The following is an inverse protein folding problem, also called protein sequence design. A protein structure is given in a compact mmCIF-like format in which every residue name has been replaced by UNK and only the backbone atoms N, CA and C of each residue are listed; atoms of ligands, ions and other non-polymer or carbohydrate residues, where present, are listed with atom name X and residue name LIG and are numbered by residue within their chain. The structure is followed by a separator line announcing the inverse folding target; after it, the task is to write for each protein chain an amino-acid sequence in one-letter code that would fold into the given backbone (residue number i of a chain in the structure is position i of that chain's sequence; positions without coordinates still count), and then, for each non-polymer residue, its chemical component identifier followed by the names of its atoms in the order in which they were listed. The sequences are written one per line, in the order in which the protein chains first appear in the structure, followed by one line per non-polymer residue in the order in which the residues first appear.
data_IF_513214417105
#
_entry.id   IF_513214417105
#
_cell.length_a   1.000
_cell.length_b   1.000
_cell.length_c   1.000
_cell.angle_alpha   90.00
_cell.angle_beta   90.00
_cell.angle_gamma   90.00
#
_symmetry.space_group_name_H-M   'P 1'
#
loop_
_entity.id
_entity.type
_entity.pdbx_description
1 polymer ?
#
# COMPACT_ATOMS: atom_id res chain seq x y z
N UNK A 1 0.15 -13.46 17.50
CA UNK A 1 -1.44 -12.27 17.45
C UNK A 1 -1.27 -11.83 16.50
N UNK A 2 -2.61 -11.72 15.68
CA UNK A 2 -3.26 -11.75 14.54
C UNK A 2 -3.49 -10.37 14.34
N UNK A 3 -2.53 -9.72 13.31
CA UNK A 3 -2.57 -8.32 12.45
C UNK A 3 -4.21 -8.19 12.27
N UNK A 4 -4.36 -7.11 13.48
CA UNK A 4 -5.86 -6.54 12.99
C UNK A 4 -5.96 -6.05 11.97
N UNK A 5 -6.66 -7.12 10.91
CA UNK A 5 -6.76 -6.68 9.45
C UNK A 5 -7.23 -4.86 9.27
N UNK A 6 -6.64 -3.94 9.55
CA UNK A 6 -7.05 -2.62 8.83
C UNK A 6 -7.48 -2.63 7.34
N UNK A 7 -9.29 -3.15 7.60
CA UNK A 7 -9.78 -3.15 6.19
C UNK A 7 -9.85 -1.96 5.76
N UNK A 8 -9.42 -1.69 4.50
CA UNK A 8 -9.35 -0.21 3.88
C UNK A 8 -10.22 0.34 4.02
N UNK A 9 -11.00 1.62 4.08
CA UNK A 9 -12.25 1.92 3.87
C UNK A 9 -12.60 2.04 2.33
N UNK A 10 -13.47 1.10 2.08
CA UNK A 10 -14.23 1.11 0.54
C UNK A 10 -15.13 2.37 0.27
N UNK A 11 -14.45 3.25 0.33
CA UNK A 11 -14.78 4.75 -0.23
C UNK A 11 -13.89 5.78 -0.26
N UNK A 12 -14.21 5.82 -1.66
CA UNK A 12 -13.36 6.89 -2.85
C UNK A 12 -13.84 8.63 -2.63
N UNK A 13 -12.86 9.35 -1.85
CA UNK A 13 -12.74 10.84 -1.61
C UNK A 13 -13.66 11.46 -3.04
N UNK A 14 -13.14 10.99 -4.06
CA UNK A 14 -13.53 11.29 -5.58
C UNK A 14 -14.62 10.98 -6.05
N UNK A 15 -15.53 10.24 -5.62
CA UNK A 15 -16.98 9.97 -5.72
C UNK A 15 -17.96 10.99 -5.95
N UNK A 16 -18.08 12.16 -5.66
CA UNK A 16 -18.96 13.08 -5.55
C UNK A 16 -19.71 13.09 -4.37
N UNK A 17 -19.87 12.63 -3.29
CA UNK A 17 -20.23 13.01 -1.55
C UNK A 17 -18.86 13.17 -0.94
N UNK A 18 -19.29 14.58 -0.05
CA UNK A 18 -18.07 14.75 1.02
C UNK A 18 -17.60 13.29 1.97
N UNK A 19 -16.44 12.64 2.26
CA UNK A 19 -16.21 11.61 2.96
C UNK A 19 -16.45 12.48 4.74
N UNK A 20 -16.76 11.12 5.36
CA UNK A 20 -16.73 11.90 6.60
C UNK A 20 -15.20 12.04 7.15
N UNK A 21 -15.08 12.98 8.38
CA UNK A 21 -13.75 13.25 9.12
C UNK A 21 -12.95 12.12 9.35
N UNK A 22 -13.95 11.32 10.00
CA UNK A 22 -12.91 9.59 10.46
C UNK A 22 -12.44 8.78 9.58
N UNK A 23 -13.10 9.04 8.72
CA UNK A 23 -12.67 7.87 6.77
C UNK A 23 -11.82 8.87 6.66
N UNK A 24 -11.71 10.32 6.44
CA UNK A 24 -11.00 10.99 5.99
C UNK A 24 -9.54 10.73 6.65
N UNK A 25 -9.26 11.03 8.13
CA UNK A 25 -8.07 10.68 8.95
C UNK A 25 -7.88 9.25 8.71
N UNK A 26 -8.63 8.14 8.76
CA UNK A 26 -7.73 6.60 8.53
C UNK A 26 -7.23 6.38 7.31
N UNK A 27 -7.78 7.64 6.28
CA UNK A 27 -7.13 7.26 4.90
C UNK A 27 -5.86 8.00 4.46
N UNK A 28 -5.82 9.20 5.22
CA UNK A 28 -5.33 9.99 5.55
C UNK A 28 -3.69 9.21 6.27
N UNK A 29 -3.69 7.99 7.24
CA UNK A 29 -3.03 7.36 7.80
C UNK A 29 -2.79 6.52 6.73
N UNK A 30 -3.39 5.47 6.03
CA UNK A 30 -2.96 4.79 4.91
C UNK A 30 -2.03 5.33 3.83
N UNK A 31 -2.68 6.48 3.05
CA UNK A 31 -1.80 7.40 2.46
C UNK A 31 -0.39 7.80 2.82
N UNK A 32 -0.10 7.97 4.39
CA UNK A 32 1.22 8.49 4.44
C UNK A 32 2.25 7.55 5.01
N UNK A 33 1.50 6.16 5.36
CA UNK A 33 2.30 4.70 4.76
C UNK A 33 3.13 4.27 3.23
N UNK A 34 2.27 4.98 2.00
CA UNK A 34 2.93 5.01 0.77
C UNK A 34 3.38 6.32 1.01
N UNK A 35 2.87 7.46 0.77
CA UNK A 35 3.85 8.74 0.47
C UNK A 35 5.32 9.10 1.48
N UNK A 36 6.06 8.29 0.86
CA UNK A 36 7.50 8.48 1.01
C UNK A 36 8.57 7.51 0.13
N UNK A 37 9.50 8.12 -0.28
CA UNK A 37 10.38 7.55 -1.64
C UNK A 37 10.74 6.47 -1.65
N UNK A 38 11.78 5.97 -0.03
CA UNK A 38 11.77 4.98 0.19
C UNK A 38 10.50 3.62 -0.04
N UNK A 39 9.76 3.86 0.85
CA UNK A 39 8.59 3.09 1.00
C UNK A 39 8.02 2.47 -0.45
N UNK A 40 7.94 3.73 -1.34
CA UNK A 40 7.33 3.40 -3.29
C UNK A 40 8.53 2.51 -3.36
N UNK A 41 9.81 3.23 -3.59
CA UNK A 41 10.54 2.02 -4.19
C UNK A 41 10.95 0.65 -3.12
N UNK A 42 10.81 0.44 -2.55
CA UNK A 42 10.25 -0.71 -1.49
C UNK A 42 9.26 -1.69 -2.30
N UNK A 43 8.11 -1.37 -2.95
CA UNK A 43 7.07 -1.72 -3.49
C UNK A 43 7.06 -2.32 -4.76
N UNK A 44 7.99 -1.43 -5.57
CA UNK A 44 8.11 -1.45 -7.26
C UNK A 44 9.44 -2.63 -6.84
N UNK A 45 10.38 -2.50 -5.73
CA UNK A 45 11.31 -3.67 -5.51
C UNK A 45 10.94 -4.83 -5.45
N UNK A 46 10.10 -5.23 -4.40
CA UNK A 46 9.23 -6.52 -4.30
C UNK A 46 8.52 -7.03 -5.06
N UNK A 47 7.54 -5.96 -5.92
CA UNK A 47 6.77 -6.24 -7.13
C UNK A 47 7.55 -7.23 -8.27
N UNK A 48 8.74 -6.36 -8.40
CA UNK A 48 9.64 -6.67 -9.54
C UNK A 48 10.46 -7.88 -9.08
N UNK A 49 10.63 -8.10 -8.11
CA UNK A 49 11.48 -9.68 -7.56
C UNK A 49 11.12 -10.85 -8.00
N UNK A 50 11.67 -11.87 -8.23
CA UNK A 50 11.06 -13.07 -8.82
C UNK A 50 10.39 -13.76 -7.61
N UNK A 51 8.83 -14.27 -7.95
CA UNK A 51 8.22 -14.61 -7.36
C UNK A 51 7.39 -13.65 -6.59
N UNK A 52 7.46 -12.43 -7.13
CA UNK A 52 6.88 -11.14 -6.42
C UNK A 52 6.97 -11.06 -4.81
N UNK A 53 8.45 -11.61 -4.98
CA UNK A 53 8.79 -11.18 -2.72
C UNK A 53 10.20 -10.85 -3.23
N UNK A 54 10.48 -10.75 -1.25
CA UNK A 54 12.08 -10.57 -1.14
C UNK A 54 11.84 -10.20 0.03
N UNK A 55 13.43 -10.55 0.60
CA UNK A 55 13.57 -10.54 2.05
C UNK A 55 14.30 -9.16 2.23
N UNK A 56 14.58 -8.59 3.73
CA UNK A 56 15.18 -7.77 3.79
C UNK A 56 16.74 -7.41 3.69
N UNK A 57 17.84 -8.63 3.32
CA UNK A 57 18.61 -8.38 2.26
C UNK A 57 19.22 -7.84 1.08
N UNK A 58 17.32 -8.67 0.24
CA UNK A 58 17.70 -8.15 -1.10
C UNK A 58 17.24 -7.11 -1.29
N UNK A 59 16.55 -6.47 -0.18
CA UNK A 59 16.46 -4.85 -0.64
C UNK A 59 17.16 -3.72 -0.52
N UNK A 60 18.19 -4.33 0.94
CA UNK A 60 18.90 -3.05 1.26
C UNK A 60 19.95 -2.18 0.87
N UNK A 61 20.56 -2.99 -0.34
CA UNK A 61 21.70 -2.99 -0.89
C UNK A 61 21.24 -2.06 -2.29
N UNK A 62 19.95 -2.17 -2.57
CA UNK A 62 19.54 -1.39 -4.19
C UNK A 62 18.51 -0.04 -3.91
N UNK A 63 18.51 -0.39 -2.05
CA UNK A 63 17.69 1.00 -1.97
C UNK A 63 18.96 2.04 -1.67
N UNK A 64 20.16 2.12 -1.09
CA UNK A 64 21.44 2.43 -0.62
C UNK A 64 20.92 2.68 0.96
N UNK A 65 20.71 2.04 1.44
CA UNK A 65 19.92 2.51 3.03
C UNK A 65 20.59 1.63 4.22
N UNK A 66 20.38 1.48 5.15
CA UNK A 66 20.95 0.69 6.12
C UNK A 66 19.71 -0.55 6.69
N UNK A 67 20.24 -1.50 7.04
CA UNK A 67 18.93 -2.57 6.96
C UNK A 67 17.97 -2.42 8.45
N UNK A 68 18.61 -1.60 9.47
CA UNK A 68 17.36 -0.89 10.33
C UNK A 68 16.66 -0.11 9.44
N UNK A 69 17.02 1.08 9.17
CA UNK A 69 16.52 2.01 8.32
C UNK A 69 15.17 0.89 7.24
N UNK A 70 15.12 -0.31 6.10
CA UNK A 70 14.98 -1.21 5.64
C UNK A 70 13.38 -1.61 6.16
N UNK A 71 14.03 -2.20 7.27
CA UNK A 71 13.17 -2.64 8.22
C UNK A 71 12.27 -2.24 9.04
N UNK A 72 12.43 -0.82 9.29
CA UNK A 72 11.73 -0.11 9.89
C UNK A 72 10.28 0.35 8.85
N UNK A 73 11.08 0.91 7.42
CA UNK A 73 10.23 1.05 6.40
C UNK A 73 8.85 -0.48 6.62
N UNK A 74 9.53 -1.47 5.90
CA UNK A 74 8.89 -2.62 5.84
C UNK A 74 7.83 -2.90 6.99
N UNK A 75 8.10 -2.31 8.23
CA UNK A 75 7.21 -2.42 9.59
C UNK A 75 6.31 -1.77 9.09
N UNK A 76 6.07 -0.43 8.54
CA UNK A 76 5.21 0.42 8.82
C UNK A 76 4.05 0.03 7.40
N UNK A 77 5.00 -0.60 6.20
CA UNK A 77 4.09 -1.31 4.70
C UNK A 77 3.09 -2.18 5.30
N UNK A 78 3.88 -3.17 6.50
CA UNK A 78 3.20 -4.30 7.18
C UNK A 78 2.18 -3.88 8.12
N UNK A 79 2.18 -2.97 8.66
CA UNK A 79 1.22 -2.37 9.87
C UNK A 79 0.20 -1.71 8.98
N UNK A 80 0.45 -0.95 7.90
CA UNK A 80 -0.71 -0.30 6.64
C UNK A 80 -1.26 -1.35 5.86
N UNK A 81 -1.21 -2.38 6.32
CA UNK A 81 -1.94 -3.44 5.45
C UNK A 81 -1.49 -3.45 3.99
N UNK A 82 -0.13 -2.95 3.56
CA UNK A 82 0.45 -2.81 2.42
C UNK A 82 1.05 -4.02 1.89
N UNK A 83 1.58 -4.61 2.72
CA UNK A 83 2.75 -5.94 2.96
C UNK A 83 1.85 -6.92 3.46
N UNK A 84 2.26 -8.22 3.33
CA UNK A 84 2.16 -9.70 4.02
C UNK A 84 3.62 -9.67 3.91
N UNK A 85 3.75 -10.64 5.67
CA UNK A 85 5.49 -10.91 5.91
C UNK A 85 5.26 -12.03 6.28
N UNK A 86 5.86 -13.02 5.48
CA UNK A 86 6.29 -14.72 5.69
C UNK A 86 7.69 -14.99 6.18
N UNK A 87 7.49 -15.50 7.06
CA UNK A 87 8.75 -16.14 8.07
C UNK A 87 8.86 -17.35 7.22
N UNK A 88 10.26 -17.94 6.36
CA UNK A 88 10.76 -18.87 6.06
C UNK A 88 12.59 -19.40 6.76
N UNK A 89 12.06 -20.42 7.72
CA UNK A 89 13.21 -20.46 8.64
C UNK A 89 14.03 -19.16 9.30
N UNK A 90 15.15 -18.46 8.92
CA UNK A 90 16.01 -17.45 9.55
C UNK A 90 15.34 -16.44 9.41
N UNK A 91 14.70 -16.07 7.74
CA UNK A 91 14.75 -14.88 6.36
C UNK A 91 12.98 -14.78 6.89
N UNK A 92 12.77 -13.44 6.70
CA UNK A 92 11.31 -13.09 6.02
C UNK A 92 11.27 -12.27 4.80
N UNK A 93 10.31 -12.94 4.20
CA UNK A 93 10.08 -12.62 2.76
C UNK A 93 8.88 -11.60 3.04
N UNK A 94 8.64 -10.44 1.79
CA UNK A 94 7.37 -9.67 1.88
C UNK A 94 7.00 -9.49 0.65
N UNK A 95 5.85 -9.37 0.96
CA UNK A 95 4.79 -9.53 -0.79
C UNK A 95 3.98 -8.73 -0.53
N UNK A 96 3.37 -7.68 -2.08
CA UNK A 96 2.35 -6.77 -1.72
C UNK A 96 0.56 -7.54 -1.33
N UNK A 97 0.13 -6.99 -0.85
CA UNK A 97 -1.02 -7.32 -0.70
C UNK A 97 -1.84 -6.56 -1.86
N UNK A 98 -2.55 -7.58 -2.89
CA UNK A 98 -2.90 -6.88 -4.23
C UNK A 98 -4.47 -6.38 -3.43
N UNK A 99 -5.26 -6.69 -3.02
CA UNK A 99 -6.49 -6.12 -2.22
C UNK A 99 -6.45 -4.65 -1.95
N UNK A 100 -5.09 -4.28 -1.00
CA UNK A 100 -5.14 -2.86 -0.83
C UNK A 100 -4.40 -2.34 -1.64
N UNK A 101 -3.73 -2.95 -2.86
CA UNK A 101 -3.60 -1.67 -3.91
C UNK A 101 -4.74 -1.45 -4.67
N UNK A 102 -5.49 -2.55 -5.07
CA UNK A 102 -6.90 -2.10 -5.75
C UNK A 102 -7.63 -0.87 -5.33
N UNK A 103 -7.78 -1.38 -3.87
CA UNK A 103 -8.34 0.01 -3.23
C UNK A 103 -7.86 1.31 -2.87
N UNK A 104 -6.83 1.35 -3.10
CA UNK A 104 -6.00 2.43 -3.14
C UNK A 104 -5.91 3.41 -4.53
N UNK A 105 -5.87 2.61 -5.94
CA UNK A 105 -5.58 2.54 -7.59
C UNK A 105 -7.64 3.00 -6.92
N UNK A 106 -8.56 2.27 -6.56
CA UNK A 106 -10.30 2.95 -6.78
C UNK A 106 -10.42 4.55 -6.26
N UNK A 107 -9.62 4.21 -5.39
CA UNK A 107 -10.10 5.64 -4.40
C UNK A 107 -9.41 6.97 -4.81
N UNK A 108 -8.48 6.57 -5.84
CA UNK A 108 -7.68 7.86 -6.77
C UNK A 108 -8.54 7.45 -8.04
N UNK A 109 -9.49 6.85 -8.27
CA UNK A 109 -10.13 7.25 -9.91
C UNK A 109 -11.02 7.92 -9.89
N UNK A 110 -11.07 9.14 -10.66
CA UNK A 110 -12.17 10.09 -10.86
C UNK A 110 -13.61 9.26 -11.48
N UNK A 111 -14.92 9.67 -11.12
CA UNK A 111 -16.00 9.22 -11.44
C UNK A 111 -15.71 9.57 -13.26
N UNK A 112 -15.75 8.94 -13.84
CA UNK A 112 -16.28 8.83 -15.05
C UNK A 112 -17.34 9.28 -15.56
N UNK A 113 -17.17 10.58 -15.90
CA UNK A 113 -18.25 11.70 -16.18
C UNK A 113 -19.12 11.14 -17.57
N UNK A 114 -20.62 10.84 -16.87
CA UNK A 114 -21.38 9.92 -17.57
C UNK A 114 -21.15 11.11 -19.15
N UNK A 115 -21.39 10.72 -20.06
CA UNK A 115 -21.63 11.70 -21.37
C UNK A 115 -23.30 11.94 -21.59
N UNK A 116 -23.03 13.24 -21.70
CA UNK A 116 -24.87 13.25 -21.37
C UNK A 116 -25.70 13.47 -23.14
N UNK A 117 -26.16 12.06 -22.72
CA UNK A 117 -26.91 11.82 -24.10
C UNK A 117 -27.78 13.26 -24.64
N UNK A 118 -27.35 13.70 -25.65
CA UNK A 118 -27.98 15.27 -26.32
C UNK A 118 -29.01 14.53 -26.28
N UNK A 119 -30.57 15.09 -26.00
CA UNK A 119 -31.72 14.32 -26.68
C UNK A 119 -31.81 15.56 -28.09
N UNK A 120 -32.20 14.81 -28.38
CA UNK A 120 -32.87 15.08 -30.50
C UNK A 120 -33.98 15.17 -30.55
#
# INVERSE_FOLDING_TARGET
MGAAKTAMPAISPLAGEPIKRADAERLAGVLKAFADPARLRLLSLIQSAPEGEASVSDLTAPLGLSQPTVSHHLRILTEAGLLEREKRGVWAYYRLVPSAIAAIAELLTPPRKRATKRAR
#
